data_IF_381836700217
#
_entry.id   IF_381836700217
#
_cell.length_a   1.000
_cell.length_b   1.000
_cell.length_c   1.000
_cell.angle_alpha   90.00
_cell.angle_beta   90.00
_cell.angle_gamma   90.00
#
_symmetry.space_group_name_H-M   'P 1'
#
loop_
_entity.id
_entity.type
_entity.pdbx_description
1 polymer ?
#
# COMPACT_ATOMS: atom_id res chain seq x y z
N UNK A 1 22.43 -12.84 -3.79
CA UNK A 1 20.74 -13.06 -4.49
C UNK A 1 20.24 -11.51 -4.23
N UNK A 2 20.08 -10.44 -4.92
CA UNK A 2 19.08 -9.13 -4.64
C UNK A 2 17.50 -10.17 -4.66
N UNK A 3 17.42 -9.93 -3.37
CA UNK A 3 16.26 -10.42 -3.16
C UNK A 3 14.90 -9.40 -4.13
N UNK A 4 14.02 -10.05 -4.83
CA UNK A 4 13.22 -9.20 -5.74
C UNK A 4 12.34 -8.90 -5.11
N UNK A 5 12.01 -7.44 -4.37
CA UNK A 5 10.61 -7.32 -3.70
C UNK A 5 9.64 -6.32 -4.31
N UNK A 6 8.48 -6.33 -4.21
CA UNK A 6 7.74 -5.88 -4.55
C UNK A 6 7.84 -4.46 -3.54
N UNK A 7 7.13 -3.75 -4.24
CA UNK A 7 7.09 -2.42 -2.95
C UNK A 7 6.36 -2.51 -1.74
N UNK A 8 5.09 -3.30 -1.68
CA UNK A 8 4.28 -3.82 -0.89
C UNK A 8 3.40 -4.88 -1.57
N UNK A 9 3.04 -5.64 0.03
CA UNK A 9 1.55 -6.38 -0.28
C UNK A 9 0.74 -5.79 -1.76
N UNK A 10 0.53 -4.73 -1.21
CA UNK A 10 -0.88 -4.01 -2.09
C UNK A 10 -0.83 -4.05 -3.50
N UNK A 11 0.58 -3.61 -3.80
CA UNK A 11 0.95 -3.25 -5.10
C UNK A 11 1.56 -4.86 -6.52
N UNK A 12 2.34 -6.09 -5.60
CA UNK A 12 2.09 -6.89 -5.95
C UNK A 12 0.97 -7.74 -6.49
N UNK A 13 -0.18 -7.67 -5.48
CA UNK A 13 -2.03 -8.01 -6.13
C UNK A 13 -2.30 -6.79 -6.98
N UNK A 14 -1.73 -5.48 -6.83
CA UNK A 14 -2.52 -4.79 -7.68
C UNK A 14 -1.81 -4.71 -9.30
N UNK A 15 -0.95 -6.00 -9.59
CA UNK A 15 -0.50 -6.44 -10.64
C UNK A 15 -0.56 -7.59 -11.18
N UNK A 16 -1.79 -7.98 -10.23
CA UNK A 16 -2.64 -9.47 -10.57
C UNK A 16 -3.47 -8.64 -12.17
N UNK A 17 -3.35 -9.91 -12.97
CA UNK A 17 -4.33 -9.91 -14.30
C UNK A 17 -4.64 -11.23 -15.11
N UNK A 18 -5.45 -11.67 -15.63
CA UNK A 18 -5.97 -13.78 -15.62
C UNK A 18 -4.64 -14.19 -16.53
N UNK A 19 -3.70 -13.73 -16.60
CA UNK A 19 -2.50 -14.55 -17.44
C UNK A 19 -1.32 -13.77 -17.59
N UNK A 20 0.06 -14.57 -17.07
CA UNK A 20 1.61 -14.43 -17.05
C UNK A 20 1.97 -13.03 -17.88
N UNK A 21 1.26 -13.26 -18.96
CA UNK A 21 1.90 -12.34 -20.02
C UNK A 21 1.49 -11.06 -19.75
N UNK A 22 0.18 -10.66 -19.09
CA UNK A 22 -0.24 -9.66 -19.12
C UNK A 22 0.26 -8.61 -18.05
N UNK A 23 0.50 -9.61 -16.94
CA UNK A 23 1.20 -9.29 -15.30
C UNK A 23 2.55 -8.73 -15.63
N UNK A 24 3.68 -9.55 -16.72
CA UNK A 24 4.65 -9.57 -17.08
C UNK A 24 4.59 -8.22 -17.89
N UNK A 25 3.61 -7.51 -18.65
CA UNK A 25 4.12 -6.24 -19.62
C UNK A 25 3.48 -5.29 -18.71
N UNK A 26 2.46 -5.40 -17.74
CA UNK A 26 1.89 -4.58 -16.48
C UNK A 26 3.36 -4.16 -15.64
N UNK A 27 4.12 -5.58 -15.57
CA UNK A 27 5.59 -5.24 -14.37
C UNK A 27 6.75 -4.12 -15.10
N UNK A 28 6.85 -4.97 -16.20
CA UNK A 28 7.78 -3.93 -17.15
C UNK A 28 7.56 -2.66 -17.59
N UNK A 29 5.93 -2.59 -17.62
CA UNK A 29 5.40 -1.24 -18.07
C UNK A 29 5.90 -0.13 -16.38
N UNK A 30 5.81 -0.47 -15.60
CA UNK A 30 5.87 0.22 -13.92
C UNK A 30 7.30 0.14 -13.58
N UNK A 31 8.01 -0.91 -14.03
CA UNK A 31 10.04 -0.75 -13.80
C UNK A 31 9.89 0.60 -14.97
N UNK A 32 9.73 1.03 -16.09
CA UNK A 32 9.97 1.92 -17.42
C UNK A 32 9.50 2.98 -17.00
N UNK A 33 8.25 3.45 -16.02
CA UNK A 33 7.74 4.75 -15.87
C UNK A 33 7.07 4.34 -14.49
N UNK A 34 8.42 4.36 -13.12
CA UNK A 34 8.23 4.20 -11.70
C UNK A 34 7.32 5.73 -11.74
N UNK A 35 6.31 5.64 -10.45
CA UNK A 35 5.97 6.71 -9.59
C UNK A 35 7.05 8.18 -9.67
N UNK A 36 6.56 9.45 -10.03
CA UNK A 36 6.82 10.47 -9.54
C UNK A 36 6.85 11.18 -8.51
N UNK A 37 6.21 10.62 -7.37
CA UNK A 37 6.23 11.07 -6.41
C UNK A 37 5.94 10.10 -5.31
N UNK A 38 5.93 9.91 -4.00
CA UNK A 38 5.85 8.83 -3.05
C UNK A 38 4.84 9.55 -2.03
N UNK A 39 3.96 8.47 -0.99
CA UNK A 39 3.43 8.71 -0.16
C UNK A 39 4.21 8.71 1.34
N UNK A 40 5.30 8.41 1.15
CA UNK A 40 5.88 9.01 2.67
C UNK A 40 5.69 9.69 3.91
N UNK A 41 5.71 11.00 3.47
CA UNK A 41 5.38 11.89 4.40
C UNK A 41 3.63 11.68 4.77
N UNK A 42 2.69 11.04 3.96
CA UNK A 42 1.28 11.17 4.68
C UNK A 42 1.82 10.10 5.76
N UNK A 43 2.22 9.07 5.76
CA UNK A 43 2.16 8.32 6.66
C UNK A 43 2.56 8.88 7.98
N UNK A 44 3.44 9.90 8.32
CA UNK A 44 4.10 10.25 9.58
C UNK A 44 3.08 11.46 9.73
N UNK A 45 2.35 11.96 8.91
CA UNK A 45 1.25 13.02 9.28
C UNK A 45 -0.41 12.07 9.49
N UNK A 46 -0.23 11.15 9.06
CA UNK A 46 -1.41 10.27 9.63
C UNK A 46 -0.99 9.94 11.08
N UNK A 47 -0.38 9.40 11.33
CA UNK A 47 0.33 9.47 12.60
C UNK A 47 0.01 10.66 13.61
N UNK A 48 0.91 11.81 13.51
CA UNK A 48 0.33 12.81 14.23
C UNK A 48 -1.18 12.98 14.06
N UNK A 49 -1.87 13.17 13.15
CA UNK A 49 -3.36 13.10 13.41
C UNK A 49 -3.56 12.32 14.03
N UNK A 50 -3.42 11.21 14.35
CA UNK A 50 -3.88 9.95 15.41
C UNK A 50 -3.41 10.81 16.92
N UNK A 51 -2.70 11.12 17.03
CA UNK A 51 -1.97 11.86 18.39
C UNK A 51 -2.62 13.08 18.83
N UNK A 52 -3.56 13.34 17.50
CA UNK A 52 -3.93 14.73 17.94
C UNK A 52 -3.48 16.36 17.95
N UNK A 53 -2.11 16.06 17.17
CA UNK A 53 -1.61 17.76 16.48
C UNK A 53 -2.62 18.21 15.71
N UNK A 54 -2.68 19.66 16.07
CA UNK A 54 -3.82 20.71 15.15
C UNK A 54 -3.76 20.38 13.74
N UNK A 55 -4.75 20.51 13.13
CA UNK A 55 -4.85 20.45 11.84
C UNK A 55 -3.78 21.26 10.83
N UNK A 56 -4.12 22.71 11.18
CA UNK A 56 -2.66 23.49 11.23
C UNK A 56 -1.61 23.49 10.67
N UNK A 57 -1.26 22.59 12.02
CA UNK A 57 0.23 22.65 12.17
C UNK A 57 0.28 21.18 10.65
N UNK A 58 -0.40 20.45 10.43
CA UNK A 58 -0.15 19.18 9.93
C UNK A 58 -0.11 19.62 8.43
N UNK A 59 -1.18 20.63 7.73
CA UNK A 59 -0.73 21.09 6.94
C UNK A 59 0.13 21.90 6.74
N UNK A 60 1.13 23.01 7.08
CA UNK A 60 2.15 23.61 7.36
C UNK A 60 2.96 22.62 6.86
N UNK A 61 2.92 21.03 7.97
CA UNK A 61 3.78 19.93 7.42
C UNK A 61 4.12 19.29 6.09
N UNK A 62 2.97 19.06 5.43
CA UNK A 62 2.59 18.74 4.37
C UNK A 62 3.63 19.35 3.54
N UNK A 63 3.30 20.92 3.65
CA UNK A 63 3.20 21.84 2.45
C UNK A 63 4.79 22.07 2.26
N UNK A 64 5.65 21.61 3.34
CA UNK A 64 6.61 21.56 3.74
C UNK A 64 7.49 20.32 3.02
N UNK A 65 7.20 19.24 3.06
CA UNK A 65 7.45 17.82 2.70
C UNK A 65 7.94 17.54 1.03
N UNK A 66 6.93 18.61 0.24
CA UNK A 66 7.53 18.63 -1.24
C UNK A 66 7.52 20.17 -1.45
N UNK A 67 7.54 20.08 -2.91
CA UNK A 67 8.14 21.56 -2.98
C UNK A 67 6.91 21.68 -4.79
N UNK A 68 6.55 20.47 -4.95
CA UNK A 68 6.02 20.85 -6.54
C UNK A 68 4.52 21.06 -5.94
N UNK A 69 3.58 21.82 -6.47
CA UNK A 69 2.46 22.55 -5.85
C UNK A 69 1.42 21.19 -6.44
N UNK A 70 1.60 20.55 -6.92
CA UNK A 70 0.21 19.61 -7.67
C UNK A 70 0.65 18.18 -6.53
N UNK A 71 1.55 17.81 -5.75
CA UNK A 71 2.21 16.66 -5.16
C UNK A 71 1.68 17.59 -3.35
N UNK A 72 1.76 18.48 -3.12
CA UNK A 72 1.42 19.30 -2.21
C UNK A 72 -0.09 19.21 -2.01
N UNK A 73 -0.93 19.55 -3.08
CA UNK A 73 -2.03 20.02 -3.22
C UNK A 73 -2.88 18.14 -3.28
N UNK A 74 -2.44 16.59 -3.78
CA UNK A 74 -2.42 15.40 -3.79
C UNK A 74 -2.24 14.93 -2.42
N UNK A 75 -1.55 15.72 -1.24
CA UNK A 75 -1.10 15.20 -0.11
C UNK A 75 -2.21 15.95 1.08
N UNK A 76 -2.71 17.46 0.53
CA UNK A 76 -3.47 18.22 1.14
C UNK A 76 -5.01 17.35 1.44
N UNK A 77 -5.18 17.09 0.19
CA UNK A 77 -6.56 16.26 0.02
C UNK A 77 -6.72 15.06 0.63
N UNK A 78 -6.00 14.30 0.68
CA UNK A 78 -5.78 13.07 1.30
C UNK A 78 -5.93 13.38 2.94
N UNK A 79 -5.26 14.14 3.62
CA UNK A 79 -4.77 14.65 5.15
C UNK A 79 -6.80 14.96 5.30
N UNK A 80 -7.36 16.08 4.43
CA UNK A 80 -8.78 16.42 5.17
C UNK A 80 -9.48 15.22 4.97
N UNK A 81 -9.63 14.39 4.25
CA UNK A 81 -10.42 12.67 4.13
C UNK A 81 -9.85 12.29 5.44
N UNK A 82 -8.59 12.09 6.15
CA UNK A 82 -8.28 11.81 7.28
C UNK A 82 -8.64 12.24 8.43
N UNK A 83 -8.39 13.76 8.85
CA UNK A 83 -8.78 14.53 9.54
C UNK A 83 -10.13 14.24 9.74
N UNK A 84 -11.05 14.30 8.54
CA UNK A 84 -12.50 14.27 8.56
C UNK A 84 -13.05 12.39 9.42
N UNK A 85 -12.87 11.78 8.92
CA UNK A 85 -12.46 10.58 9.72
C UNK A 85 -12.36 9.77 11.03
N UNK A 86 -11.31 10.43 11.64
CA UNK A 86 -10.88 10.95 12.97
C UNK A 86 -11.09 12.12 13.61
N UNK A 87 -12.35 13.22 12.94
CA UNK A 87 -12.81 14.53 13.34
C UNK A 87 -13.70 14.42 15.00
N UNK A 88 -13.00 14.36 16.28
CA UNK A 88 -13.95 14.21 16.98
C UNK A 88 -13.74 12.89 17.95
N UNK A 89 -12.76 11.86 17.90
CA UNK A 89 -12.31 10.46 18.32
C UNK A 89 -11.05 11.05 18.98
N UNK A 90 -10.97 10.25 20.33
CA UNK A 90 -9.93 9.96 21.04
C UNK A 90 -9.15 8.79 20.67
N UNK A 91 -8.03 9.43 20.01
CA UNK A 91 -7.16 7.55 20.01
C UNK A 91 -6.06 7.49 21.40
N UNK A 92 -6.03 6.38 22.06
CA UNK A 92 -5.87 6.16 23.02
C UNK A 92 -4.16 5.78 23.08
N UNK A 93 -3.85 5.36 21.99
CA UNK A 93 -2.12 5.02 21.85
C UNK A 93 -1.76 5.04 19.80
N UNK A 94 -1.14 5.44 19.81
CA UNK A 94 0.12 5.03 18.22
C UNK A 94 1.13 4.13 18.61
N UNK A 95 0.75 3.44 17.96
CA UNK A 95 2.59 2.00 17.77
C UNK A 95 2.44 1.77 16.85
N UNK A 96 3.72 2.00 16.20
CA UNK A 96 4.28 1.29 15.36
C UNK A 96 4.27 -0.06 14.90
N UNK A 97 4.46 -0.63 13.53
CA UNK A 97 4.02 -2.49 13.40
C UNK A 97 5.30 -2.50 12.81
N UNK A 98 6.00 -3.77 13.36
CA UNK A 98 7.29 -4.22 12.92
C UNK A 98 6.88 -4.44 10.84
N UNK A 99 7.32 -4.46 10.33
CA UNK A 99 7.50 -5.21 8.98
C UNK A 99 7.20 -6.74 9.54
N UNK A 100 6.57 -7.20 8.69
CA UNK A 100 6.60 -8.94 8.42
C UNK A 100 6.61 -9.10 6.59
N UNK A 101 6.66 -10.40 6.39
CA UNK A 101 7.05 -10.61 5.32
C UNK A 101 5.65 -11.60 4.99
N UNK A 102 4.94 -12.02 4.07
CA UNK A 102 4.44 -13.08 3.31
C UNK A 102 5.35 -14.06 2.51
N UNK A 103 5.47 -15.14 2.60
CA UNK A 103 6.39 -16.20 1.68
C UNK A 103 5.15 -16.48 0.81
N UNK A 104 5.39 -15.93 -0.59
CA UNK A 104 4.90 -16.74 -1.95
C UNK A 104 6.14 -17.46 -2.86
N UNK A 105 5.41 -18.75 -2.30
CA UNK A 105 6.62 -19.63 -2.76
C UNK A 105 8.14 -19.98 -2.41
N UNK A 106 9.01 -20.18 -3.04
CA UNK A 106 10.32 -20.89 -2.43
C UNK A 106 10.74 -19.50 -2.70
N UNK A 107 11.04 -18.52 -3.19
CA UNK A 107 12.16 -17.75 -3.40
C UNK A 107 11.18 -15.94 -3.69
N UNK A 108 10.12 -15.58 -3.36
CA UNK A 108 9.35 -14.74 -2.99
C UNK A 108 8.61 -14.13 -1.62
N UNK A 109 9.41 -13.61 -1.24
CA UNK A 109 8.64 -12.65 0.02
C UNK A 109 8.59 -11.05 -0.53
N UNK A 110 7.09 -11.14 -0.01
CA UNK A 110 6.47 -10.15 -0.12
C UNK A 110 5.52 -8.93 1.30
N UNK A 111 6.64 -8.13 1.13
CA UNK A 111 6.31 -7.40 2.47
C UNK A 111 5.20 -7.09 2.80
N UNK A 112 4.31 -7.33 3.94
CA UNK A 112 3.75 -6.67 4.89
C UNK A 112 3.93 -5.51 5.80
N UNK A 113 3.79 -4.39 5.45
CA UNK A 113 3.84 -3.63 6.04
C UNK A 113 3.10 -2.63 6.62
N UNK A 114 2.07 -2.82 7.43
CA UNK A 114 1.28 -1.73 8.02
C UNK A 114 2.17 -0.60 8.94
N UNK A 115 1.67 0.65 8.85
CA UNK A 115 2.32 2.16 9.33
C UNK A 115 2.59 1.85 10.84
N UNK A 116 1.55 1.34 11.92
CA UNK A 116 0.75 1.45 12.87
C UNK A 116 -0.30 0.70 13.38
N UNK A 117 -0.11 0.57 14.71
CA UNK A 117 -1.65 0.35 15.12
C UNK A 117 -1.99 1.09 15.88
N UNK A 118 -3.53 1.90 16.20
CA UNK A 118 -3.63 2.08 17.19
C UNK A 118 -5.23 1.86 17.88
N UNK A 119 -5.29 2.65 19.48
CA UNK A 119 -6.13 1.98 20.00
C UNK A 119 -7.11 3.36 19.79
N UNK A 120 -8.70 2.53 19.74
CA UNK A 120 -9.80 3.86 19.95
C UNK A 120 -10.78 2.62 20.83
N UNK A 121 -11.71 3.16 22.17
CA UNK A 121 -12.54 2.85 22.64
C UNK A 121 -12.16 1.20 23.73
N UNK A 122 -10.68 0.94 23.90
CA UNK A 122 -10.30 -0.27 23.75
C UNK A 122 -9.98 -1.33 22.95
N UNK A 123 -10.24 -0.77 21.91
CA UNK A 123 -10.29 -1.74 20.58
C UNK A 123 -8.62 -1.33 19.92
N UNK A 124 -8.11 -2.79 19.57
CA UNK A 124 -6.99 -2.67 18.37
C UNK A 124 -7.19 -2.34 16.94
N UNK A 125 -6.99 -1.21 16.32
CA UNK A 125 -6.87 -1.32 14.97
C UNK A 125 -5.95 -1.17 14.01
N UNK A 126 -5.89 -2.20 13.02
CA UNK A 126 -4.62 -1.55 11.64
C UNK A 126 -4.76 -1.25 10.60
N UNK A 127 -4.94 -0.23 10.20
CA UNK A 127 -4.84 0.90 8.99
C UNK A 127 -4.07 0.35 7.91
N UNK A 128 -4.65 -0.36 6.61
CA UNK A 128 -3.80 0.11 5.55
C UNK A 128 -4.56 1.34 4.60
N UNK A 129 -3.45 2.41 4.17
CA UNK A 129 -3.74 2.80 3.56
C UNK A 129 -3.65 2.92 2.07
N UNK A 130 -4.63 3.56 1.25
CA UNK A 130 -4.68 2.74 -0.14
C UNK A 130 -4.83 4.48 -0.96
N UNK A 131 -3.83 5.17 -1.04
CA UNK A 131 -3.19 6.43 -1.45
C UNK A 131 -3.51 6.55 -3.13
N UNK A 132 -3.95 5.65 -4.16
CA UNK A 132 -3.69 5.61 -5.29
C UNK A 132 -5.20 6.46 -5.81
N UNK A 133 -5.14 7.84 -7.02
CA UNK A 133 -6.04 8.42 -7.13
C UNK A 133 -7.43 7.59 -7.66
N UNK A 134 -6.26 6.50 -8.63
CA UNK A 134 -7.55 5.36 -9.43
C UNK A 134 -7.08 4.09 -9.77
N UNK A 135 -8.19 3.14 -9.56
CA UNK A 135 -8.00 1.63 -9.61
C UNK A 135 -7.87 1.52 -8.24
N UNK A 136 -8.52 1.79 -7.71
CA UNK A 136 -8.39 0.94 -5.66
C UNK A 136 -8.29 -0.51 -6.28
N UNK A 137 -7.96 -1.31 -4.85
CA UNK A 137 -8.38 -2.55 -4.97
C UNK A 137 -9.28 -3.01 -5.00
N UNK A 138 -10.04 -3.66 -5.85
CA UNK A 138 -11.17 -4.27 -5.97
C UNK A 138 -11.80 -5.82 -6.80
N UNK A 139 -13.00 -6.63 -6.72
CA UNK A 139 -12.91 -7.72 -7.05
C UNK A 139 -11.89 -8.66 -6.69
N UNK A 140 -12.09 -9.78 -7.02
CA UNK A 140 -10.56 -10.93 -7.00
C UNK A 140 -9.28 -10.11 -6.44
N UNK A 141 -8.96 -9.03 -7.05
CA UNK A 141 -7.67 -8.86 -5.98
C UNK A 141 -7.60 -7.74 -5.20
N UNK A 142 -9.12 -7.30 -4.82
CA UNK A 142 -9.29 -7.19 -3.23
C UNK A 142 -9.25 -8.77 -2.26
N UNK A 143 -10.16 -9.48 -3.05
CA UNK A 143 -10.09 -10.75 -2.32
C UNK A 143 -8.88 -11.31 -1.91
N UNK A 144 -8.11 -11.70 -2.72
CA UNK A 144 -6.65 -11.74 -2.67
C UNK A 144 -6.06 -11.20 -1.66
N UNK A 145 -5.98 -9.78 -1.82
CA UNK A 145 -5.64 -9.07 -0.86
C UNK A 145 -6.29 -9.45 0.80
N UNK A 146 -7.09 -9.34 0.61
CA UNK A 146 -7.95 -9.75 2.14
C UNK A 146 -7.32 -11.43 2.83
N UNK A 147 -7.29 -12.26 1.28
CA UNK A 147 -7.16 -13.60 2.14
C UNK A 147 -5.84 -13.41 2.67
N UNK A 148 -4.48 -13.06 1.75
CA UNK A 148 -3.16 -13.07 2.40
C UNK A 148 -3.17 -12.16 3.31
N UNK A 149 -3.32 -11.22 3.67
CA UNK A 149 -3.70 -10.09 5.24
C UNK A 149 -4.24 -10.72 6.16
N UNK A 150 -5.13 -11.84 6.28
CA UNK A 150 -6.07 -12.29 6.97
C UNK A 150 -5.28 -14.17 7.49
N UNK A 151 -4.46 -14.45 6.55
CA UNK A 151 -3.28 -15.39 7.09
C UNK A 151 -2.34 -14.77 7.21
N UNK A 152 -1.76 -13.63 7.78
CA UNK A 152 -0.43 -13.27 7.62
C UNK A 152 -1.09 -12.53 9.60
N UNK A 153 -2.22 -12.49 9.38
CA UNK A 153 -2.62 -11.99 11.02
C UNK A 153 -2.92 -13.03 12.15
N UNK A 154 -3.27 -14.16 11.11
CA UNK A 154 -3.45 -15.45 12.05
C UNK A 154 -2.24 -15.86 12.49
N UNK A 155 -0.70 -15.31 11.54
CA UNK A 155 -0.05 -15.99 12.03
C UNK A 155 0.77 -15.25 13.23
N UNK A 156 0.38 -14.18 13.46
CA UNK A 156 0.95 -12.88 14.00
C UNK A 156 0.43 -12.38 15.61
N UNK A 157 0.83 -13.20 16.22
CA UNK A 157 0.64 -13.00 18.01
C UNK A 157 0.21 -11.87 18.81
N UNK A 158 0.85 -10.75 17.76
CA UNK A 158 1.40 -9.52 18.55
C UNK A 158 -0.17 -8.62 18.28
N UNK A 159 -0.43 -8.98 16.73
CA UNK A 159 -1.73 -8.79 15.67
C UNK A 159 -3.42 -9.32 15.99
N UNK A 160 -3.04 -10.03 17.06
CA UNK A 160 -4.63 -11.24 17.58
C UNK A 160 -6.02 -9.98 17.76
N UNK A 161 -6.94 -10.25 17.14
CA UNK A 161 -8.00 -9.24 17.62
C UNK A 161 -7.81 -7.88 16.57
N UNK A 162 -6.77 -7.80 16.68
CA UNK A 162 -7.06 -6.32 15.16
C UNK A 162 -8.25 -6.26 14.45
N UNK A 163 -8.74 -5.32 14.62
CA UNK A 163 -9.79 -4.79 13.31
C UNK A 163 -8.80 -4.37 12.41
N UNK A 164 -8.56 -4.99 11.28
CA UNK A 164 -8.08 -4.68 10.32
C UNK A 164 -8.72 -3.39 9.62
N UNK A 165 -8.58 -2.54 9.07
CA UNK A 165 -9.81 -1.52 7.90
C UNK A 165 -8.42 -1.02 7.03
N UNK A 166 -9.49 -1.22 5.73
CA UNK A 166 -8.34 -0.24 4.54
C UNK A 166 -9.23 1.09 4.33
N UNK A 167 -8.66 2.03 4.12
CA UNK A 167 -8.77 3.24 3.99
C UNK A 167 -8.23 3.57 2.61
N UNK A 168 -9.57 3.16 1.58
CA UNK A 168 -9.29 3.57 0.34
C UNK A 168 -9.75 5.52 0.03
N UNK A 169 -8.29 6.23 -0.30
CA UNK A 169 -8.29 7.31 -0.54
C UNK A 169 -8.68 7.78 -1.99
N UNK A 170 -8.98 6.79 -2.67
CA UNK A 170 -9.50 7.06 -4.41
C UNK A 170 -9.95 7.79 -4.66
N UNK A 171 -10.93 8.52 -5.77
CA UNK A 171 -11.71 9.10 -6.00
C UNK A 171 -12.40 8.05 -7.61
N UNK A 172 -13.55 8.52 -7.39
CA UNK A 172 -14.23 7.87 -8.83
C UNK A 172 -14.12 8.44 -9.66
N UNK A 173 -13.63 9.59 -10.01
CA UNK A 173 -13.29 9.77 -12.24
C UNK A 173 -11.81 10.45 -11.58
N UNK A 174 -10.74 10.33 -12.02
CA UNK A 174 -9.54 11.11 -12.50
C UNK A 174 -9.46 12.58 -12.14
N UNK A 175 -10.36 13.20 -12.97
CA UNK A 175 -10.73 15.07 -12.24
C UNK A 175 -11.43 15.12 -11.43
N UNK A 176 -12.18 14.00 -10.56
CA UNK A 176 -13.24 14.59 -8.95
C UNK A 176 -11.97 13.92 -8.12
N UNK A 177 -12.22 14.84 -6.84
CA UNK A 177 -12.12 15.24 -5.57
C UNK A 177 -12.10 13.68 -5.17
N UNK A 178 -11.00 13.32 -4.38
CA UNK A 178 -10.98 11.81 -3.86
C UNK A 178 -11.76 12.00 -2.71
N UNK A 179 -12.53 10.59 -2.03
CA UNK A 179 -13.24 10.54 -1.21
C UNK A 179 -12.22 9.82 -0.40
N UNK A 180 -13.28 9.39 0.88
CA UNK A 180 -12.64 8.06 1.49
C UNK A 180 -13.43 6.69 1.94
N UNK A 181 -13.03 5.15 1.50
CA UNK A 181 -14.07 4.72 1.67
C UNK A 181 -12.96 3.49 2.66
N UNK A 182 -14.29 3.58 3.88
CA UNK A 182 -13.55 2.06 4.56
C UNK A 182 -13.94 1.00 4.79
N UNK A 183 -13.13 0.21 4.18
CA UNK A 183 -14.28 -1.31 4.21
C UNK A 183 -12.71 -1.73 5.45
N UNK A 184 -13.96 -2.92 6.68
CA UNK A 184 -13.63 -4.13 7.57
C UNK A 184 -12.82 -5.20 6.65
N UNK A 185 -11.79 -5.79 6.79
CA UNK A 185 -11.04 -7.26 6.55
C UNK A 185 -12.56 -7.99 6.46
N UNK A 186 -12.87 -8.36 7.34
CA UNK A 186 -14.10 -9.51 7.69
C UNK A 186 -15.08 -9.18 6.83
N UNK A 187 -15.41 -8.10 5.55
CA UNK A 187 -16.66 -7.72 4.75
C UNK A 187 -15.66 -8.19 3.74
N UNK A 188 -15.06 -8.45 3.09
CA UNK A 188 -14.18 -8.60 2.35
C UNK A 188 -14.54 -10.29 1.99
N UNK A 189 -15.12 -10.70 0.87
CA UNK A 189 -14.99 -12.34 0.51
C UNK A 189 -13.62 -12.68 0.41
N UNK A 190 -13.38 -13.89 0.88
CA UNK A 190 -12.46 -14.31 0.95
C UNK A 190 -12.18 -15.56 -0.07
N UNK A 191 -10.94 -15.94 -1.12
CA UNK A 191 -10.81 -17.12 -1.53
C UNK A 191 -10.49 -17.94 -0.93
N UNK A 192 -10.80 -18.99 -1.91
CA UNK A 192 -10.60 -20.61 -1.57
C UNK A 192 -9.28 -21.05 -1.79
N UNK A 193 -8.58 -22.08 -1.11
CA UNK A 193 -6.89 -22.30 -1.12
C UNK A 193 -6.56 -22.73 -3.19
N UNK A 194 -7.91 -23.22 -3.96
CA UNK A 194 -7.21 -23.39 -5.36
C UNK A 194 -7.46 -22.09 -5.61
N UNK A 195 -8.23 -21.16 -5.68
CA UNK A 195 -8.12 -20.05 -6.64
C UNK A 195 -7.00 -18.91 -5.78
N UNK A 196 -6.85 -18.88 -4.75
CA UNK A 196 -5.14 -18.28 -4.25
C UNK A 196 -4.43 -18.53 -4.70
N UNK A 197 -4.03 -19.98 -4.86
CA UNK A 197 -2.98 -20.29 -5.41
C UNK A 197 -2.99 -20.18 -7.04
N UNK A 198 -4.06 -20.69 -7.77
CA UNK A 198 -3.91 -20.38 -8.80
C UNK A 198 -3.24 -18.65 -9.83
N UNK A 199 -4.43 -17.69 -8.36
CA UNK A 199 -3.56 -16.30 -9.10
C UNK A 199 -2.23 -16.01 -8.66
N UNK A 200 -1.59 -16.63 -7.65
CA UNK A 200 -0.44 -16.47 -7.01
C UNK A 200 0.57 -16.84 -8.29
N UNK A 201 0.15 -18.25 -8.42
CA UNK A 201 1.05 -19.02 -9.34
C UNK A 201 0.90 -17.56 -10.30
N UNK A 202 -0.22 -17.11 -11.32
CA UNK A 202 -0.52 -16.11 -12.17
C UNK A 202 0.59 -14.98 -12.01
N UNK A 203 0.95 -14.57 -10.97
CA UNK A 203 1.42 -13.27 -10.41
C UNK A 203 3.43 -14.07 -10.20
N UNK A 204 3.53 -14.77 -10.00
CA UNK A 204 4.99 -15.13 -9.82
C UNK A 204 5.23 -15.48 -11.05
N UNK A 205 4.87 -15.95 -11.98
CA UNK A 205 4.98 -16.41 -13.74
C UNK A 205 5.29 -15.18 -14.27
N UNK A 206 4.40 -13.90 -14.09
CA UNK A 206 4.32 -13.00 -14.49
C UNK A 206 5.55 -12.43 -14.52
N UNK A 207 6.03 -12.11 -12.80
CA UNK A 207 7.02 -11.38 -12.36
C UNK A 207 8.32 -11.79 -12.74
N UNK A 208 8.19 -13.50 -12.95
CA UNK A 208 9.63 -13.91 -13.51
C UNK A 208 10.26 -13.90 -14.65
N UNK A 209 8.70 -13.87 -15.54
CA UNK A 209 8.85 -13.25 -16.99
C UNK A 209 9.89 -11.58 -17.18
N UNK A 210 9.00 -10.72 -16.16
CA UNK A 210 9.26 -8.97 -16.37
C UNK A 210 10.97 -9.21 -16.05
N UNK A 211 11.44 -9.99 -15.08
CA UNK A 211 12.50 -10.04 -14.68
C UNK A 211 13.39 -10.54 -15.67
N UNK A 212 13.53 -11.24 -16.49
CA UNK A 212 13.81 -12.07 -17.57
C UNK A 212 13.98 -10.72 -18.45
N UNK A 213 13.14 -10.51 -18.73
CA UNK A 213 13.08 -9.34 -19.70
C UNK A 213 13.56 -8.16 -19.70
N UNK A 214 13.77 -7.47 -18.43
CA UNK A 214 14.01 -6.62 -17.84
C UNK A 214 15.69 -6.91 -17.94
N UNK A 215 16.73 -7.95 -17.75
CA UNK A 215 17.73 -8.02 -17.57
C UNK A 215 18.60 -7.74 -18.83
N UNK A 216 17.39 -8.37 -19.89
CA UNK A 216 18.31 -8.67 -21.04
C UNK A 216 17.58 -7.09 -22.20
N UNK A 217 17.46 -5.83 -21.33
CA UNK A 217 17.33 -4.65 -22.16
C UNK A 217 18.54 -3.80 -21.29
N UNK A 218 19.11 -2.88 -22.24
CA UNK A 218 20.41 -2.17 -21.91
C UNK A 218 19.26 -1.34 -20.93
N UNK A 219 19.89 -0.81 -20.17
CA UNK A 219 19.55 -0.08 -18.91
C UNK A 219 19.50 1.43 -19.39
N UNK A 220 18.44 2.36 -20.15
CA UNK A 220 18.60 3.23 -20.14
C UNK A 220 19.02 4.07 -18.95
N UNK A 221 19.90 4.97 -19.28
CA UNK A 221 19.92 5.81 -18.61
C UNK A 221 19.63 6.79 -17.92
N UNK A 222 18.59 6.68 -17.27
CA UNK A 222 17.93 7.71 -16.67
C UNK A 222 18.38 8.40 -16.00
N UNK A 223 18.56 9.87 -15.74
CA UNK A 223 18.85 10.49 -14.99
C UNK A 223 18.47 10.29 -13.23
N UNK A 224 18.81 9.26 -12.26
CA UNK A 224 18.60 9.02 -11.22
C UNK A 224 17.93 10.45 -10.71
N UNK A 225 16.98 10.83 -9.47
CA UNK A 225 16.89 11.00 -8.81
C UNK A 225 17.85 10.74 -7.95
N UNK A 226 18.56 11.08 -6.96
CA UNK A 226 20.37 11.51 -6.07
C UNK A 226 19.86 10.05 -5.46
N UNK A 227 20.80 9.34 -5.23
CA UNK A 227 21.60 7.44 -4.62
C UNK A 227 19.25 7.27 -3.75
N UNK A 228 18.58 6.73 -4.11
CA UNK A 228 17.69 6.32 -3.17
C UNK A 228 17.99 4.95 -2.67
N UNK A 229 17.79 5.20 -1.44
CA UNK A 229 18.47 3.85 -0.38
C UNK A 229 16.95 2.48 -0.94
N UNK A 230 17.79 1.17 -1.13
CA UNK A 230 16.60 -0.02 -1.74
C UNK A 230 15.71 0.09 -0.39
N UNK A 231 15.44 0.31 0.95
CA UNK A 231 14.82 0.53 1.36
C UNK A 231 13.44 1.77 1.14
N UNK A 232 13.61 2.56 0.38
CA UNK A 232 12.36 3.68 -0.14
C UNK A 232 11.60 3.30 -1.29
N UNK A 233 11.74 1.98 -1.97
CA UNK A 233 10.64 1.05 -2.49
C UNK A 233 9.46 0.93 -1.56
N UNK A 234 9.70 0.75 -0.95
CA UNK A 234 8.95 0.18 0.41
C UNK A 234 7.63 1.15 1.46
N UNK A 235 7.30 2.58 0.84
CA UNK A 235 6.48 3.44 1.57
C UNK A 235 6.00 3.87 0.23
N UNK A 236 5.78 3.53 -1.28
CA UNK A 236 4.70 3.90 -2.38
C UNK A 236 3.83 3.36 -2.54
#
# INVERSE_FOLDING_TARGET
MVQKVAPSLQHYIKGYYETPEMVCKARLNFLMSPPQMTYRPLFGVFEDLLRGQPYNELLAGISKADSRDWVVKNYKEILERLNEEFAGRSVDYVHAVEPSYYNVGKDTLIPFKPPFIYGIDGQKHLPWLSFWKTGPLSGKKLSLFATLVEEQLNDSPDLEDVIFKIYDLSAPGKDEKRGLVVTNLRDIPKLDEEEKVAMLEILHDGYAMADKEAADKPKRKTKQPEAHDPNQYFLL
#
